data_IF_045124875921
#
_entry.id   IF_045124875921
#
_cell.length_a   1.000
_cell.length_b   1.000
_cell.length_c   1.000
_cell.angle_alpha   90.00
_cell.angle_beta   90.00
_cell.angle_gamma   90.00
#
_symmetry.space_group_name_H-M   'P 1'
#
loop_
_entity.id
_entity.type
_entity.pdbx_description
1 polymer ?
#
# COMPACT_ATOMS: atom_id res chain seq x y z
N UNK A 1 -12.81 -7.89 -3.35
CA UNK A 1 -13.42 -6.69 -3.67
C UNK A 1 -12.25 -5.48 -2.95
N UNK A 2 -11.36 -5.13 -4.26
CA UNK A 2 -10.19 -4.22 -3.42
C UNK A 2 -10.80 -2.95 -2.81
N UNK A 3 -10.92 -2.65 -1.94
CA UNK A 3 -10.98 -1.28 -1.42
C UNK A 3 -10.50 0.06 -2.21
N UNK A 4 -11.33 1.21 -2.03
CA UNK A 4 -11.08 2.02 -2.76
C UNK A 4 -9.96 3.17 -2.74
N UNK A 5 -9.40 2.43 -1.57
CA UNK A 5 -8.34 3.38 -0.43
C UNK A 5 -6.97 2.67 -1.44
N UNK A 6 -6.77 1.45 -1.86
CA UNK A 6 -5.98 0.77 -2.27
C UNK A 6 -5.27 0.91 -4.19
N UNK A 7 -6.51 1.82 -4.87
CA UNK A 7 -6.35 1.65 -6.13
C UNK A 7 -5.47 2.63 -6.74
N UNK A 8 -5.02 3.96 -5.81
CA UNK A 8 -4.35 4.68 -6.59
C UNK A 8 -2.51 3.83 -6.02
N UNK A 9 -2.09 3.04 -4.87
CA UNK A 9 -1.17 2.42 -5.02
C UNK A 9 -0.95 1.26 -6.30
N UNK A 10 -2.38 0.83 -6.76
CA UNK A 10 -2.03 -0.32 -7.54
C UNK A 10 -1.86 0.47 -8.66
N UNK A 11 -2.14 1.68 -9.25
CA UNK A 11 -2.22 2.74 -10.42
C UNK A 11 -0.53 2.60 -10.43
N UNK A 12 -0.25 3.34 -9.44
CA UNK A 12 1.21 3.89 -9.25
C UNK A 12 1.76 2.56 -9.36
N UNK A 13 1.95 1.00 -8.64
CA UNK A 13 3.01 0.34 -9.27
C UNK A 13 2.78 -0.36 -10.16
N UNK A 14 1.29 -0.12 -11.05
CA UNK A 14 1.03 -0.54 -12.25
C UNK A 14 2.35 0.37 -13.37
N UNK A 15 2.69 1.37 -13.02
CA UNK A 15 4.26 1.51 -13.68
C UNK A 15 5.18 1.15 -13.89
N UNK A 16 5.87 0.52 -14.96
CA UNK A 16 7.09 -0.88 -15.47
C UNK A 16 7.86 -0.03 -14.55
N UNK A 17 8.36 1.42 -14.21
CA UNK A 17 9.43 2.00 -13.35
C UNK A 17 9.67 2.08 -11.75
N UNK A 18 8.12 2.30 -11.54
CA UNK A 18 7.84 2.18 -9.99
C UNK A 18 7.79 0.05 -9.65
N UNK A 19 7.17 -0.26 -10.69
CA UNK A 19 7.19 -1.76 -10.32
C UNK A 19 8.83 -2.12 -9.93
N UNK A 20 9.57 -1.79 -11.21
CA UNK A 20 10.84 -2.15 -11.17
C UNK A 20 11.74 -2.63 -10.11
N UNK A 21 11.57 -0.71 -9.70
CA UNK A 21 12.16 0.25 -8.34
C UNK A 21 11.54 -1.04 -7.35
N UNK A 22 10.21 -1.33 -6.67
CA UNK A 22 9.51 -2.07 -5.76
C UNK A 22 10.34 -3.87 -5.61
N UNK A 23 10.32 -4.01 -6.82
CA UNK A 23 10.52 -5.21 -6.94
C UNK A 23 12.37 -5.26 -7.05
N UNK A 24 12.97 -4.57 -7.44
CA UNK A 24 14.53 -4.23 -7.35
C UNK A 24 14.93 -4.08 -5.50
N UNK A 25 14.09 -2.84 -4.80
CA UNK A 25 14.10 -2.96 -3.22
C UNK A 25 14.18 -4.42 -2.19
N UNK A 26 12.69 -5.01 -2.94
CA UNK A 26 12.22 -6.06 -2.42
C UNK A 26 12.86 -7.65 -2.81
N UNK A 27 13.21 -7.62 -3.78
CA UNK A 27 13.86 -9.29 -3.94
C UNK A 27 15.26 -9.19 -4.42
N UNK A 28 16.05 -7.93 -4.87
CA UNK A 28 17.40 -7.44 -5.18
C UNK A 28 18.20 -6.80 -3.95
N UNK A 29 17.51 -6.54 -2.78
CA UNK A 29 18.38 -5.45 -1.93
C UNK A 29 18.58 -4.16 -2.49
N UNK A 30 17.89 -3.09 -3.28
CA UNK A 30 18.27 -2.31 -3.88
C UNK A 30 19.22 -2.52 -5.43
N UNK A 31 19.56 -3.70 -5.86
CA UNK A 31 20.29 -3.56 -6.82
C UNK A 31 19.22 -3.37 -7.70
N UNK A 32 19.88 -2.84 -9.10
CA UNK A 32 19.08 -2.69 -10.31
C UNK A 32 19.32 -4.19 -11.17
N UNK A 33 18.64 -4.96 -10.75
CA UNK A 33 18.18 -6.08 -11.80
C UNK A 33 17.64 -6.06 -12.75
N UNK A 34 16.17 -5.45 -12.59
CA UNK A 34 14.73 -5.48 -13.52
C UNK A 34 15.31 -3.96 -14.00
N UNK A 35 15.63 -4.26 -15.15
CA UNK A 35 14.99 -2.70 -16.20
C UNK A 35 13.75 -2.23 -16.51
N UNK A 36 12.95 -1.49 -16.43
CA UNK A 36 11.53 -1.06 -16.92
C UNK A 36 11.70 -1.24 -18.37
N UNK A 37 12.25 -1.20 -19.06
CA UNK A 37 11.86 -1.14 -20.59
C UNK A 37 12.13 -2.65 -21.01
N UNK A 38 12.34 -3.72 -19.88
CA UNK A 38 11.65 -5.24 -20.02
C UNK A 38 10.82 -6.00 -19.57
N UNK A 39 9.87 -4.85 -18.90
CA UNK A 39 8.76 -5.11 -18.24
C UNK A 39 7.64 -4.88 -19.19
N UNK A 40 6.67 -5.88 -18.85
CA UNK A 40 5.29 -5.81 -19.80
C UNK A 40 4.13 -6.60 -18.92
N UNK A 41 3.26 -6.18 -19.61
CA UNK A 41 1.84 -6.37 -18.26
C UNK A 41 1.45 -8.46 -18.78
N UNK A 42 1.26 -9.23 -17.97
CA UNK A 42 1.01 -10.40 -18.06
C UNK A 42 -0.55 -10.20 -18.22
N UNK A 43 -1.40 -11.58 -18.28
CA UNK A 43 -2.58 -10.99 -18.26
C UNK A 43 -3.13 -11.62 -16.51
N UNK A 44 -3.48 -11.22 -15.92
CA UNK A 44 -4.39 -10.89 -14.86
C UNK A 44 -4.80 -11.93 -14.50
N UNK A 45 -6.03 -12.29 -15.44
CA UNK A 45 -7.22 -13.25 -15.57
C UNK A 45 -6.35 -14.71 -15.57
N UNK A 46 -6.54 -15.38 -14.15
CA UNK A 46 -6.46 -16.50 -14.55
C UNK A 46 -8.05 -16.89 -14.41
N UNK A 47 -8.13 -18.00 -15.10
CA UNK A 47 -9.88 -18.32 -15.41
C UNK A 47 -8.91 -19.89 -15.21
N UNK A 48 -10.44 -20.82 -14.97
CA UNK A 48 -10.26 -22.24 -14.90
C UNK A 48 -11.50 -22.28 -14.72
N UNK A 49 -11.94 -23.35 -16.25
CA UNK A 49 -13.50 -24.07 -15.60
C UNK A 49 -13.50 -25.74 -15.36
N UNK A 50 -14.13 -25.14 -14.15
CA UNK A 50 -14.31 -26.52 -13.38
C UNK A 50 -15.72 -27.00 -13.49
N UNK A 51 -15.71 -28.56 -14.04
CA UNK A 51 -16.60 -29.13 -14.01
C UNK A 51 -17.34 -29.90 -15.44
N UNK A 52 -16.86 -31.31 -15.67
CA UNK A 52 -17.66 -32.01 -16.37
C UNK A 52 -18.92 -32.74 -15.24
N UNK A 53 -20.26 -31.64 -15.87
CA UNK A 53 -21.69 -32.12 -15.25
C UNK A 53 -22.51 -31.89 -15.74
N UNK A 54 -23.50 -31.81 -16.00
CA UNK A 54 -25.17 -31.15 -16.53
C UNK A 54 -25.33 -30.25 -15.42
N UNK A 55 -24.74 -28.84 -15.06
CA UNK A 55 -25.02 -27.82 -13.98
C UNK A 55 -23.95 -26.53 -13.73
N UNK A 56 -24.55 -25.49 -13.73
CA UNK A 56 -23.47 -24.38 -13.67
C UNK A 56 -22.13 -24.57 -13.99
N UNK A 57 -21.56 -24.31 -15.19
CA UNK A 57 -19.98 -23.83 -15.32
C UNK A 57 -19.76 -23.44 -14.22
N UNK A 58 -18.89 -23.35 -12.65
CA UNK A 58 -18.19 -22.44 -12.25
C UNK A 58 -16.99 -21.91 -12.88
N UNK A 59 -16.97 -20.80 -12.91
CA UNK A 59 -15.42 -20.10 -13.51
C UNK A 59 -14.73 -20.05 -12.32
N UNK A 60 -13.54 -20.49 -11.84
CA UNK A 60 -12.67 -19.88 -10.98
C UNK A 60 -11.82 -18.68 -11.55
N UNK A 61 -12.45 -17.42 -11.14
CA UNK A 61 -11.45 -16.37 -11.81
C UNK A 61 -11.13 -15.77 -10.36
N UNK A 62 -9.64 -15.57 -10.41
CA UNK A 62 -8.45 -15.03 -9.46
C UNK A 62 -7.82 -13.73 -10.56
N UNK A 63 -8.09 -12.52 -9.53
CA UNK A 63 -7.74 -11.60 -10.17
C UNK A 63 -6.13 -11.32 -9.18
N UNK A 64 -5.35 -10.77 -9.86
CA UNK A 64 -4.25 -10.14 -9.09
C UNK A 64 -4.06 -8.72 -9.18
N UNK A 65 -3.87 -8.13 -8.29
CA UNK A 65 -4.11 -6.32 -8.06
C UNK A 65 -3.10 -5.93 -9.43
N UNK A 66 -1.91 -6.52 -9.46
CA UNK A 66 -0.40 -6.29 -10.61
C UNK A 66 0.47 -7.79 -10.54
N UNK A 67 0.11 -8.13 -12.27
CA UNK A 67 1.08 -9.04 -12.48
C UNK A 67 1.82 -8.41 -13.73
N UNK A 68 2.92 -8.68 -14.20
CA UNK A 68 4.02 -8.42 -14.69
C UNK A 68 4.60 -9.91 -15.26
N UNK A 69 5.09 -9.61 -16.54
CA UNK A 69 6.67 -10.27 -16.92
C UNK A 69 7.49 -9.62 -17.30
N UNK A 70 8.68 -9.78 -16.02
CA UNK A 70 10.00 -9.55 -16.51
C UNK A 70 11.10 -10.42 -17.03
N UNK A 71 11.86 -9.81 -18.27
CA UNK A 71 12.54 -10.28 -18.94
C UNK A 71 14.03 -9.98 -18.90
N UNK A 72 15.17 -10.45 -17.96
CA UNK A 72 16.31 -10.58 -17.70
C UNK A 72 17.06 -11.73 -18.18
N UNK A 73 18.26 -11.49 -18.52
CA UNK A 73 19.17 -13.04 -18.41
C UNK A 73 18.81 -13.84 -18.93
N UNK A 74 18.19 -13.89 -20.35
CA UNK A 74 17.23 -14.83 -20.80
C UNK A 74 16.41 -15.71 -20.19
N UNK A 75 15.84 -15.26 -19.05
CA UNK A 75 15.01 -16.21 -17.92
C UNK A 75 14.08 -14.86 -18.40
N UNK A 76 12.65 -15.50 -17.97
CA UNK A 76 11.63 -14.76 -18.14
C UNK A 76 10.72 -15.17 -16.66
N UNK A 77 9.90 -14.08 -15.52
CA UNK A 77 9.75 -14.19 -14.38
C UNK A 77 8.20 -13.53 -14.75
N UNK A 78 7.52 -14.26 -14.24
CA UNK A 78 6.10 -13.56 -13.85
C UNK A 78 6.22 -12.87 -12.45
N UNK A 79 5.93 -11.69 -12.04
CA UNK A 79 5.79 -11.37 -10.69
C UNK A 79 4.55 -10.59 -10.42
N UNK A 80 3.62 -10.99 -9.42
CA UNK A 80 2.47 -10.55 -8.88
C UNK A 80 2.68 -9.66 -7.92
N UNK A 81 1.77 -9.08 -7.60
CA UNK A 81 1.71 -7.70 -6.42
C UNK A 81 0.50 -7.46 -6.14
N UNK A 82 0.16 -7.98 -4.43
CA UNK A 82 -0.99 -7.60 -3.72
C UNK A 82 -1.05 -6.75 -3.20
N UNK A 83 -1.82 -5.94 -2.66
CA UNK A 83 -2.01 -4.89 -2.02
C UNK A 83 -3.05 -5.40 -1.15
N UNK A 84 -2.84 -5.40 0.29
CA UNK A 84 -3.40 -6.08 1.81
C UNK A 84 -3.68 -4.73 2.64
N UNK A 85 -4.88 -4.18 2.93
CA UNK A 85 -4.73 -3.45 4.23
C UNK A 85 -5.59 -3.83 5.45
N UNK A 86 -5.97 -5.41 5.41
CA UNK A 86 -6.53 -6.42 5.87
C UNK A 86 -6.02 -7.88 6.15
N UNK A 87 -5.85 -8.73 7.23
CA UNK A 87 -5.14 -9.76 7.20
C UNK A 87 -5.93 -10.84 6.35
N UNK A 88 -5.86 -11.52 5.71
CA UNK A 88 -6.93 -12.83 5.05
C UNK A 88 -6.12 -14.14 5.32
N UNK A 89 -6.28 -14.62 6.58
CA UNK A 89 -6.11 -15.60 7.17
C UNK A 89 -5.90 -16.75 6.01
N UNK A 90 -5.96 -16.56 5.12
CA UNK A 90 -6.25 -17.43 4.11
C UNK A 90 -5.35 -17.48 3.10
N UNK A 91 -4.57 -16.40 3.03
CA UNK A 91 -3.21 -15.87 2.31
C UNK A 91 -2.63 -16.73 1.79
N UNK A 92 -1.66 -17.72 2.27
CA UNK A 92 -1.22 -18.74 1.36
C UNK A 92 -2.00 -19.71 0.78
N UNK A 93 -3.17 -20.04 0.86
CA UNK A 93 -3.91 -21.14 -0.58
C UNK A 93 -4.49 -20.11 -1.52
N UNK A 94 -4.73 -18.64 -1.21
CA UNK A 94 -5.01 -17.83 -1.79
C UNK A 94 -3.96 -17.33 -2.67
N UNK A 95 -2.46 -17.40 -2.58
CA UNK A 95 -1.36 -16.75 -3.12
C UNK A 95 -1.25 -18.42 -3.76
N UNK A 96 -1.07 -19.23 -3.39
CA UNK A 96 -0.98 -20.85 -4.05
C UNK A 96 -2.00 -20.90 -5.66
N UNK A 97 -3.29 -21.01 -4.99
CA UNK A 97 -4.63 -20.95 -6.25
C UNK A 97 -3.93 -20.40 -7.38
N UNK A 98 -3.64 -18.55 -7.13
CA UNK A 98 -3.25 -17.95 -8.13
C UNK A 98 -2.27 -18.07 -8.79
N UNK A 99 -0.96 -19.10 -8.52
CA UNK A 99 0.64 -19.47 -8.59
C UNK A 99 -0.06 -20.59 -9.85
N UNK A 100 -0.87 -21.63 -9.16
CA UNK A 100 -0.91 -22.76 -9.92
C UNK A 100 -2.03 -22.28 -10.78
N UNK A 101 -2.63 -21.76 -10.97
CA UNK A 101 -3.38 -20.89 -12.55
C UNK A 101 -2.55 -20.34 -13.01
N UNK A 102 -1.70 -19.77 -12.63
CA UNK A 102 -0.67 -19.07 -13.82
C UNK A 102 -0.15 -20.85 -14.10
N UNK A 103 0.29 -21.44 -13.54
CA UNK A 103 1.28 -21.76 -14.12
C UNK A 103 0.32 -22.79 -15.45
N UNK A 104 -1.14 -23.53 -14.74
CA UNK A 104 -1.89 -24.18 -15.58
C UNK A 104 -2.31 -23.53 -17.26
N UNK A 105 -2.01 -21.88 -17.14
CA UNK A 105 -2.07 -20.95 -17.98
C UNK A 105 -0.71 -21.10 -19.05
N UNK A 106 0.01 -21.06 -18.67
CA UNK A 106 1.05 -21.54 -19.06
C UNK A 106 1.43 -23.03 -19.98
N UNK A 107 1.01 -24.31 -19.23
CA UNK A 107 0.47 -25.14 -20.08
C UNK A 107 -0.01 -25.15 -21.16
N UNK A 108 -1.47 -24.98 -20.69
CA UNK A 108 -1.89 -24.74 -21.99
C UNK A 108 -1.55 -23.85 -23.23
N UNK A 109 -0.69 -23.04 -23.00
CA UNK A 109 -0.74 -22.06 -23.90
C UNK A 109 0.37 -22.90 -24.31
N UNK A 110 1.48 -23.63 -24.22
CA UNK A 110 2.51 -24.36 -24.71
C UNK A 110 2.10 -25.78 -25.49
N UNK A 111 1.26 -26.64 -24.92
CA UNK A 111 0.24 -27.14 -25.72
C UNK A 111 -0.24 -26.57 -26.78
N UNK A 112 -0.93 -25.46 -26.74
CA UNK A 112 -1.17 -25.73 -28.27
C UNK A 112 -0.46 -24.88 -29.10
N UNK A 113 0.94 -24.31 -29.00
CA UNK A 113 2.22 -24.40 -29.63
C UNK A 113 2.72 -25.25 -29.82
N UNK A 114 2.51 -26.45 -29.45
CA UNK A 114 2.91 -27.76 -30.16
C UNK A 114 1.57 -28.19 -30.88
N UNK A 115 0.48 -28.08 -30.51
CA UNK A 115 -0.30 -28.63 -31.81
C UNK A 115 -0.56 -28.06 -33.20
N UNK A 116 -0.14 -26.41 -32.78
CA UNK A 116 -0.33 -25.45 -34.36
C UNK A 116 0.87 -25.83 -34.94
N UNK A 117 2.05 -26.06 -34.17
CA UNK A 117 3.64 -26.25 -34.84
C UNK A 117 3.48 -27.83 -35.47
N UNK A 118 2.29 -28.43 -35.11
CA UNK A 118 1.93 -30.09 -35.18
C UNK A 118 3.73 -30.86 -35.11
N UNK A 119 4.88 -30.36 -34.45
CA UNK A 119 5.59 -31.08 -33.54
C UNK A 119 5.70 -31.93 -32.71
N UNK A 120 4.34 -32.75 -32.23
CA UNK A 120 4.43 -33.71 -31.55
C UNK A 120 4.21 -35.15 -32.34
N UNK A 121 5.36 -35.51 -32.63
CA UNK A 121 5.44 -36.58 -33.89
C UNK A 121 6.74 -36.88 -33.50
N UNK A 122 6.47 -38.52 -33.09
CA UNK A 122 7.71 -39.54 -32.37
C UNK A 122 8.02 -39.09 -31.20
N UNK A 123 7.07 -38.18 -30.33
CA UNK A 123 7.25 -38.29 -28.68
C UNK A 123 6.31 -39.56 -28.11
N UNK A 124 6.61 -39.99 -26.80
CA UNK A 124 6.16 -40.72 -25.78
C UNK A 124 4.66 -40.39 -25.76
N UNK A 125 4.18 -41.47 -25.22
CA UNK A 125 2.66 -41.42 -25.41
C UNK A 125 2.23 -40.21 -23.72
N UNK A 126 3.06 -40.52 -22.91
CA UNK A 126 3.06 -39.30 -21.89
C UNK A 126 3.05 -38.33 -22.11
N UNK A 127 3.85 -37.63 -23.19
CA UNK A 127 3.92 -36.06 -23.49
C UNK A 127 2.77 -35.80 -24.87
N UNK A 128 2.40 -36.76 -25.55
CA UNK A 128 1.39 -36.72 -26.44
C UNK A 128 -0.10 -36.64 -25.71
N UNK A 129 -0.10 -36.83 -24.46
CA UNK A 129 -1.24 -37.13 -23.88
C UNK A 129 -1.55 -35.74 -23.16
N UNK A 130 -0.55 -35.23 -22.38
CA UNK A 130 -0.27 -34.36 -21.63
C UNK A 130 -0.07 -32.85 -22.67
N UNK A 131 0.74 -33.11 -23.67
CA UNK A 131 0.86 -31.80 -24.62
C UNK A 131 2.33 -31.39 -24.18
N UNK A 132 2.65 -31.96 -23.37
CA UNK A 132 3.67 -31.05 -22.78
C UNK A 132 5.42 -31.97 -23.20
N UNK A 133 6.23 -31.55 -23.42
CA UNK A 133 7.49 -32.49 -23.86
C UNK A 133 8.32 -32.44 -22.56
N UNK A 134 9.49 -33.83 -22.19
CA UNK A 134 10.20 -33.45 -21.21
C UNK A 134 11.52 -32.39 -21.43
N UNK A 135 11.48 -31.33 -22.30
CA UNK A 135 12.50 -30.43 -22.67
C UNK A 135 11.63 -29.20 -22.35
N UNK A 136 10.04 -28.96 -22.33
CA UNK A 136 9.13 -27.82 -21.99
C UNK A 136 9.54 -27.53 -20.47
N UNK A 137 9.88 -26.29 -20.57
CA UNK A 137 9.69 -25.78 -18.91
C UNK A 137 9.38 -24.52 -18.56
N UNK A 138 8.34 -24.14 -17.37
CA UNK A 138 7.44 -23.03 -17.46
C UNK A 138 7.91 -22.09 -17.00
N UNK A 139 7.82 -21.05 -17.32
CA UNK A 139 8.45 -19.31 -16.66
C UNK A 139 8.05 -19.50 -14.78
N UNK A 140 8.74 -18.99 -14.07
CA UNK A 140 8.78 -19.01 -12.40
C UNK A 140 7.62 -17.95 -12.29
N UNK A 141 6.87 -17.93 -11.19
CA UNK A 141 5.80 -17.20 -10.67
C UNK A 141 6.60 -16.85 -9.11
N UNK A 142 6.73 -15.46 -8.73
CA UNK A 142 6.57 -15.37 -7.86
C UNK A 142 5.58 -14.19 -7.42
N UNK A 143 4.41 -14.29 -6.34
CA UNK A 143 3.90 -13.39 -6.03
C UNK A 143 4.19 -12.94 -4.27
N UNK A 144 4.42 -11.16 -4.77
CA UNK A 144 4.85 -9.99 -3.38
C UNK A 144 3.14 -9.69 -2.81
N UNK A 145 3.24 -9.86 -1.40
CA UNK A 145 2.00 -9.23 -0.79
C UNK A 145 2.59 -7.98 0.09
N UNK A 146 2.48 -6.75 -0.27
CA UNK A 146 2.84 -5.46 0.34
C UNK A 146 0.89 -5.48 1.38
N UNK A 147 1.63 -5.24 2.45
CA UNK A 147 0.84 -5.17 4.15
C UNK A 147 0.51 -3.42 4.37
N UNK A 148 -0.19 -3.37 4.16
CA UNK A 148 0.01 -2.09 4.49
C UNK A 148 -1.00 -1.36 5.75
N UNK A 149 -1.49 -2.20 6.59
CA UNK A 149 -1.69 -2.24 7.87
C UNK A 149 -1.08 -1.61 9.08
N UNK A 150 -1.54 -0.60 10.14
CA UNK A 150 -0.67 -0.16 11.18
C UNK A 150 -0.86 -1.49 12.15
N UNK A 151 -1.84 -2.35 12.16
CA UNK A 151 -1.75 -3.69 13.43
C UNK A 151 -0.93 -4.63 12.22
N UNK A 152 -0.05 -5.19 12.87
CA UNK A 152 1.16 -6.35 12.62
C UNK A 152 0.73 -7.69 11.87
N UNK A 153 1.25 -7.54 10.79
CA UNK A 153 0.39 -8.94 10.01
C UNK A 153 0.48 -10.25 11.00
N UNK A 154 -0.45 -10.64 11.38
CA UNK A 154 -0.82 -12.17 12.23
C UNK A 154 -1.30 -13.24 11.70
N UNK A 155 -1.47 -13.28 10.53
CA UNK A 155 -1.81 -14.20 9.72
C UNK A 155 -0.68 -14.93 9.21
N UNK A 156 -1.00 -16.43 8.79
CA UNK A 156 -0.28 -17.15 8.47
C UNK A 156 0.86 -16.98 7.36
N UNK A 157 2.09 -17.21 7.62
CA UNK A 157 3.49 -16.84 6.29
C UNK A 157 3.56 -18.00 5.52
N UNK A 158 3.19 -19.33 5.61
CA UNK A 158 3.30 -20.61 4.81
C UNK A 158 2.09 -21.13 4.99
N UNK A 159 1.86 -22.47 4.28
CA UNK A 159 0.35 -23.61 3.98
C UNK A 159 0.82 -24.27 5.26
N UNK A 160 1.97 -24.95 6.01
CA UNK A 160 1.74 -25.07 7.48
C UNK A 160 1.47 -24.67 8.42
N UNK A 161 0.92 -23.05 8.67
CA UNK A 161 0.58 -22.47 9.09
C UNK A 161 -1.36 -22.79 9.19
N UNK A 162 -1.48 -22.86 8.63
CA UNK A 162 -2.93 -22.99 7.76
C UNK A 162 -3.13 -25.10 8.55
N UNK A 163 -2.80 -25.74 8.51
CA UNK A 163 -2.40 -27.21 8.39
C UNK A 163 -2.54 -28.03 10.12
N UNK A 164 -3.53 -28.53 10.74
CA UNK A 164 -3.33 -29.19 11.80
C UNK A 164 -2.06 -30.15 12.25
N UNK A 165 -0.49 -29.47 11.62
CA UNK A 165 0.26 -30.07 11.85
C UNK A 165 0.68 -30.74 12.86
N UNK A 166 -0.07 -30.22 14.36
CA UNK A 166 0.85 -30.73 15.73
C UNK A 166 -0.10 -32.11 15.81
N UNK A 167 -0.85 -32.81 15.18
CA UNK A 167 -1.58 -33.99 15.58
C UNK A 167 -0.78 -34.88 14.54
N UNK A 168 0.39 -34.61 13.54
CA UNK A 168 0.92 -35.64 12.77
C UNK A 168 2.37 -36.18 13.55
N UNK A 169 2.42 -37.48 12.87
CA UNK A 169 3.46 -38.21 13.66
C UNK A 169 4.76 -37.28 12.65
N UNK A 170 6.31 -37.30 13.43
CA UNK A 170 7.20 -36.74 12.17
C UNK A 170 7.43 -37.15 11.20
N UNK A 171 7.62 -38.63 11.69
CA UNK A 171 7.57 -39.19 10.19
C UNK A 171 6.30 -38.58 8.51
N UNK A 172 5.37 -38.55 9.34
CA UNK A 172 4.12 -37.90 7.82
C UNK A 172 4.21 -36.29 7.61
N UNK A 173 5.09 -35.44 8.30
CA UNK A 173 5.26 -34.11 8.43
C UNK A 173 6.17 -34.15 7.34
N UNK A 174 7.08 -34.83 6.98
CA UNK A 174 7.89 -34.77 5.94
C UNK A 174 7.71 -34.58 4.53
N UNK A 175 6.57 -35.29 4.04
CA UNK A 175 5.40 -35.57 3.40
C UNK A 175 4.32 -34.49 2.81
N UNK A 176 4.44 -33.47 3.95
CA UNK A 176 3.41 -32.52 3.89
C UNK A 176 4.21 -31.33 2.92
N UNK A 177 4.12 -30.94 1.81
CA UNK A 177 4.81 -30.08 1.80
C UNK A 177 4.18 -28.62 1.72
N UNK A 178 5.19 -28.01 2.17
CA UNK A 178 5.08 -26.05 2.45
C UNK A 178 4.90 -25.20 0.81
N UNK A 179 4.39 -24.39 1.01
CA UNK A 179 4.14 -23.51 0.41
C UNK A 179 4.48 -21.81 1.30
N UNK A 180 5.19 -21.17 0.95
CA UNK A 180 5.82 -20.02 1.77
C UNK A 180 5.13 -18.88 0.63
N UNK A 181 4.75 -18.20 1.52
CA UNK A 181 4.61 -16.49 0.68
C UNK A 181 5.45 -15.42 1.48
N UNK A 182 5.49 -14.51 0.07
CA UNK A 182 6.70 -13.37 0.53
C UNK A 182 5.62 -11.85 0.83
N UNK A 183 5.69 -11.44 2.31
CA UNK A 183 4.88 -10.14 3.02
C UNK A 183 5.51 -9.38 3.22
N UNK A 184 5.59 -7.97 2.89
CA UNK A 184 6.35 -7.05 3.05
C UNK A 184 5.25 -6.13 4.07
N UNK A 185 5.41 -6.75 5.58
CA UNK A 185 4.60 -5.56 6.90
C UNK A 185 5.45 -4.12 6.54
N UNK A 186 4.72 -3.32 6.03
CA UNK A 186 5.50 -1.93 5.78
C UNK A 186 5.27 -1.39 7.05
N UNK A 187 4.83 -1.28 7.67
CA UNK A 187 4.25 -0.56 9.12
C UNK A 187 5.10 -1.34 10.25
N UNK A 188 5.47 -2.05 9.90
CA UNK A 188 6.07 -2.92 10.96
C UNK A 188 7.86 -3.66 10.64
N UNK A 189 8.41 -3.22 9.58
CA UNK A 189 9.47 -3.53 8.60
C UNK A 189 10.38 -2.47 9.36
N UNK A 190 11.61 -2.65 9.57
CA UNK A 190 12.77 -1.78 10.15
C UNK A 190 13.17 -0.99 9.13
N UNK A 191 13.20 0.48 9.87
CA UNK A 191 13.55 1.46 8.74
C UNK A 191 14.56 1.37 7.57
N UNK A 192 16.08 0.40 8.36
CA UNK A 192 16.93 -0.34 7.91
C UNK A 192 16.27 -0.67 6.21
N UNK A 193 15.46 -1.83 6.01
CA UNK A 193 15.33 -2.65 5.44
C UNK A 193 14.54 -1.65 4.35
N UNK A 194 13.46 -0.94 5.12
CA UNK A 194 12.97 0.12 4.36
C UNK A 194 14.15 0.84 2.93
N UNK A 195 14.91 1.33 3.69
CA UNK A 195 16.17 2.12 2.82
C UNK A 195 16.67 1.24 1.69
N UNK A 196 16.46 0.16 1.47
CA UNK A 196 16.88 -0.53 0.81
C UNK A 196 16.27 -0.58 -0.31
N UNK A 197 15.23 0.11 -0.40
CA UNK A 197 14.32 0.47 -1.66
C UNK A 197 15.05 1.88 -2.33
N UNK A 198 14.80 1.97 -3.46
CA UNK A 198 15.19 3.18 -4.61
C UNK A 198 14.05 4.12 -3.61
N UNK A 199 14.91 5.34 -4.22
CA UNK A 199 14.29 6.69 -3.34
C UNK A 199 12.96 6.67 -2.75
N UNK A 200 12.16 6.61 -4.58
CA UNK A 200 10.56 7.29 -4.16
C UNK A 200 9.68 6.13 -3.46
N UNK A 201 10.48 4.40 -3.69
CA UNK A 201 9.34 3.74 -3.47
C UNK A 201 10.09 3.87 -1.72
N UNK A 202 11.01 4.10 -1.40
CA UNK A 202 11.88 3.94 0.37
C UNK A 202 10.72 5.35 0.77
N UNK A 203 10.38 6.85 0.32
CA UNK A 203 9.81 7.58 0.61
C UNK A 203 8.09 7.08 0.78
N UNK A 204 7.47 6.69 -0.33
CA UNK A 204 6.03 5.94 -0.28
C UNK A 204 6.32 5.11 1.10
N UNK A 205 6.84 4.12 1.48
CA UNK A 205 6.67 3.10 2.34
C UNK A 205 7.12 3.60 3.74
N UNK A 206 8.04 4.77 3.85
CA UNK A 206 8.37 5.53 4.77
C UNK A 206 7.27 6.01 5.08
N UNK A 207 6.62 7.19 4.18
CA UNK A 207 5.40 7.70 4.73
C UNK A 207 4.17 7.21 5.12
N UNK A 208 4.09 5.97 4.44
CA UNK A 208 2.66 4.87 4.87
C UNK A 208 3.21 4.56 6.13
N UNK A 209 4.15 4.28 6.73
CA UNK A 209 4.51 4.05 8.00
C UNK A 209 4.55 4.90 9.12
N UNK A 210 4.70 5.97 9.20
CA UNK A 210 4.71 7.39 9.78
C UNK A 210 3.27 8.34 9.46
N UNK A 211 2.35 7.70 8.41
CA UNK A 211 1.61 8.79 8.83
C UNK A 211 0.74 9.88 9.42
N UNK A 212 0.66 8.53 11.19
CA UNK A 212 0.03 9.36 11.87
C UNK A 212 0.84 10.13 12.88
N UNK A 213 2.67 10.34 12.55
CA UNK A 213 3.68 10.81 13.61
C UNK A 213 4.44 11.82 12.85
N UNK A 214 3.21 12.64 12.68
CA UNK A 214 3.70 13.91 11.88
C UNK A 214 5.17 14.41 12.30
N UNK A 215 5.83 14.08 13.47
CA UNK A 215 6.75 14.52 13.73
C UNK A 215 7.83 13.89 13.21
N UNK A 216 7.93 12.57 13.42
CA UNK A 216 8.94 11.65 12.14
C UNK A 216 8.52 12.16 10.72
N UNK A 217 7.38 12.22 10.09
CA UNK A 217 7.56 12.76 8.84
C UNK A 217 7.84 14.01 8.82
N UNK A 218 8.21 15.04 9.53
CA UNK A 218 8.46 16.18 9.23
C UNK A 218 10.54 16.48 9.02
N UNK A 219 11.17 15.19 9.41
CA UNK A 219 12.47 14.73 8.91
C UNK A 219 12.00 13.82 8.38
N UNK A 220 11.45 13.98 7.27
CA UNK A 220 11.89 12.43 5.90
C UNK A 220 12.84 12.44 5.52
N UNK A 221 13.67 13.61 5.14
CA UNK A 221 15.48 13.38 4.64
C UNK A 221 15.69 12.55 5.75
N UNK A 222 15.75 12.84 7.12
CA UNK A 222 16.76 11.75 7.63
C UNK A 222 16.08 10.14 7.67
N UNK A 223 14.91 9.92 6.98
CA UNK A 223 14.38 8.68 6.94
C UNK A 223 15.18 7.90 5.69
N UNK A 224 14.80 8.87 4.59
CA UNK A 224 14.86 8.50 3.06
C UNK A 224 16.42 9.07 2.42
N UNK A 225 16.97 10.07 3.09
CA UNK A 225 17.98 10.26 2.65
C UNK A 225 17.93 11.32 1.46
N UNK A 226 16.90 11.90 1.00
CA UNK A 226 16.60 12.74 -0.35
C UNK A 226 14.90 14.02 0.17
N UNK A 227 14.99 15.07 -0.82
CA UNK A 227 14.58 16.07 -0.17
C UNK A 227 13.69 15.86 -0.93
N UNK A 228 13.39 15.61 -2.52
CA UNK A 228 12.47 15.61 -3.30
C UNK A 228 12.14 14.22 -3.91
N UNK A 229 10.76 14.00 -3.84
CA UNK A 229 10.14 12.74 -5.05
C UNK A 229 9.70 13.29 -5.81
N UNK A 230 9.67 12.41 -6.93
CA UNK A 230 8.90 12.60 -8.19
C UNK A 230 7.26 12.58 -7.90
N UNK A 231 6.21 13.46 -8.91
CA UNK A 231 5.53 13.88 -8.99
C UNK A 231 4.30 13.00 -8.67
N UNK A 232 4.70 11.58 -9.67
CA UNK A 232 3.78 10.67 -9.62
C UNK A 232 3.90 9.82 -8.54
N UNK A 233 4.66 9.74 -7.48
CA UNK A 233 5.05 9.26 -6.20
C UNK A 233 3.88 10.13 -4.87
N UNK A 234 3.98 11.36 -5.45
CA UNK A 234 3.69 12.66 -4.73
C UNK A 234 2.18 12.31 -4.78
N UNK A 235 1.12 11.93 -5.58
CA UNK A 235 -0.02 12.35 -6.37
C UNK A 235 -0.43 10.36 -6.12
N UNK A 236 0.13 9.70 -5.92
CA UNK A 236 -0.46 8.07 -5.68
C UNK A 236 -0.71 8.54 -3.96
N UNK A 237 0.50 8.90 -3.22
CA UNK A 237 0.24 9.43 -1.75
C UNK A 237 -0.75 10.09 -1.35
N UNK A 238 -0.84 11.05 -1.96
CA UNK A 238 -1.74 12.11 -1.71
C UNK A 238 -2.98 11.63 -1.67
N UNK A 239 -3.37 10.80 -2.86
CA UNK A 239 -4.64 10.13 -3.32
C UNK A 239 -4.66 8.50 -2.12
N UNK A 240 -3.74 8.22 -2.02
CA UNK A 240 -4.15 7.01 -0.91
C UNK A 240 -4.15 7.60 0.53
N UNK A 241 -3.76 8.73 0.98
CA UNK A 241 -3.42 8.95 2.80
C UNK A 241 -4.89 9.91 2.10
N UNK A 242 -5.58 10.57 1.29
CA UNK A 242 -6.84 10.99 1.00
C UNK A 242 -6.96 12.53 2.23
N UNK A 243 -5.77 13.13 2.51
CA UNK A 243 -5.69 14.42 2.95
C UNK A 243 -5.97 15.68 2.33
N UNK A 244 -6.68 16.39 2.22
CA UNK A 244 -6.62 17.72 1.45
C UNK A 244 -5.40 18.66 1.41
N UNK A 245 -4.93 18.37 3.09
CA UNK A 245 -4.06 19.47 2.75
C UNK A 245 -2.60 19.16 2.05
N UNK A 246 -2.56 17.81 1.81
CA UNK A 246 -1.14 17.31 0.68
C UNK A 246 -1.39 17.63 -0.78
N UNK A 247 -2.82 18.52 -0.99
CA UNK A 247 -2.88 18.93 -2.20
C UNK A 247 -2.60 20.42 -2.17
N UNK A 248 -3.04 21.05 -1.14
CA UNK A 248 -2.67 22.12 -1.17
C UNK A 248 -1.46 23.00 -1.11
N UNK A 249 -1.05 21.82 -0.80
CA UNK A 249 0.88 21.76 -0.49
C UNK A 249 1.46 21.40 -2.14
N UNK A 250 0.63 20.47 -3.17
CA UNK A 250 1.50 20.48 -3.79
C UNK A 250 1.29 21.96 -5.05
N UNK A 251 0.35 23.09 -4.56
CA UNK A 251 0.02 24.10 -5.44
C UNK A 251 1.04 25.40 -4.79
N UNK A 252 1.25 24.68 -3.66
CA UNK A 252 2.79 26.11 -3.01
C UNK A 252 4.28 25.66 -3.38
N UNK A 253 4.72 24.26 -3.18
CA UNK A 253 5.62 23.99 -3.67
C UNK A 253 6.05 23.73 -5.16
N UNK A 254 6.82 24.54 -5.53
CA UNK A 254 6.77 24.42 -7.03
C UNK A 254 7.62 23.24 -7.38
N UNK A 255 7.38 22.85 -8.69
CA UNK A 255 8.02 21.26 -9.01
C UNK A 255 9.33 21.96 -9.86
N UNK A 256 10.29 21.47 -9.48
CA UNK A 256 11.31 21.44 -10.39
C UNK A 256 11.67 19.88 -11.25
N UNK A 257 11.44 20.35 -12.53
CA UNK A 257 12.22 19.29 -13.50
C UNK A 257 11.43 17.57 -13.00
N UNK A 258 9.86 17.98 -12.10
CA UNK A 258 9.03 16.65 -12.46
C UNK A 258 9.09 16.39 -10.76
N UNK A 259 9.75 16.58 -9.99
CA UNK A 259 10.13 16.28 -8.77
C UNK A 259 9.54 17.68 -7.67
N UNK A 260 9.32 17.08 -6.57
CA UNK A 260 8.27 18.02 -5.48
C UNK A 260 9.17 18.04 -3.96
N UNK A 261 9.22 19.50 -3.05
CA UNK A 261 10.56 19.13 -2.45
C UNK A 261 9.54 19.09 -1.18
N UNK A 262 9.75 17.50 -0.80
CA UNK A 262 8.83 17.30 0.46
C UNK A 262 9.24 17.63 1.73
N UNK A 263 9.98 18.46 2.09
CA UNK A 263 10.88 18.73 3.02
C UNK A 263 10.30 20.17 3.55
N UNK A 264 10.13 21.07 2.63
CA UNK A 264 9.59 22.34 2.48
C UNK A 264 7.92 22.31 2.94
N UNK A 265 7.69 21.05 1.78
CA UNK A 265 5.58 20.99 1.89
C UNK A 265 5.30 20.75 3.42
N UNK A 266 6.21 19.64 4.10
CA UNK A 266 5.77 18.91 5.47
C UNK A 266 5.90 20.11 6.23
N UNK A 267 7.01 20.83 6.66
CA UNK A 267 7.18 21.95 7.33
C UNK A 267 6.21 22.68 7.19
N UNK A 268 5.93 23.23 6.53
CA UNK A 268 4.52 24.30 5.89
C UNK A 268 3.24 23.67 6.43
N UNK A 269 3.08 22.34 6.12
CA UNK A 269 2.29 21.93 6.67
C UNK A 269 2.04 21.27 8.25
N UNK A 270 3.11 21.09 8.76
CA UNK A 270 3.45 21.11 10.23
C UNK A 270 2.88 22.65 10.69
N UNK A 271 3.37 23.15 9.95
CA UNK A 271 3.60 24.67 11.01
C UNK A 271 2.03 25.22 11.14
N UNK A 272 1.45 24.98 9.90
CA UNK A 272 -0.64 25.07 9.86
C UNK A 272 -0.90 24.63 10.90
N UNK A 273 -0.80 23.16 10.81
CA UNK A 273 -1.32 21.85 11.50
C UNK A 273 -0.83 22.62 13.29
N UNK A 274 0.38 22.86 13.43
CA UNK A 274 0.45 23.48 15.16
C UNK A 274 0.07 24.72 15.12
N UNK A 275 -0.23 25.71 14.71
CA UNK A 275 -0.92 26.89 14.68
C UNK A 275 -2.49 26.30 14.92
N UNK A 276 -2.80 25.72 14.00
CA UNK A 276 -4.70 24.99 14.27
C UNK A 276 -4.84 24.49 15.65
N UNK A 277 -3.91 23.50 15.99
CA UNK A 277 -4.23 22.49 17.53
C UNK A 277 -3.42 24.05 18.25
N UNK A 278 -2.68 24.98 18.84
CA UNK A 278 -2.48 26.14 19.11
C UNK A 278 -4.16 26.82 19.36
N UNK A 279 -4.76 27.32 18.09
CA UNK A 279 -5.78 27.80 17.91
C UNK A 279 -7.05 27.22 19.23
N UNK A 280 -7.32 25.64 18.38
CA UNK A 280 -8.30 25.29 19.04
C UNK A 280 -8.07 24.62 20.75
N UNK A 281 -7.14 24.46 21.14
CA UNK A 281 -6.33 24.52 22.35
C UNK A 281 -6.92 25.68 23.41
N UNK A 282 -6.51 26.79 22.94
CA UNK A 282 -6.94 28.35 23.11
C UNK A 282 -8.38 28.80 23.17
N UNK A 283 -9.18 28.60 21.97
CA UNK A 283 -10.87 28.37 22.13
C UNK A 283 -11.16 26.92 23.44
N UNK A 284 -10.64 25.71 23.47
CA UNK A 284 -11.19 25.61 24.19
C UNK A 284 -11.16 26.04 25.97
N UNK A 285 -9.16 26.56 26.14
CA UNK A 285 -9.52 27.15 27.46
C UNK A 285 -10.02 28.16 27.69
N UNK A 286 -10.77 29.16 26.56
CA UNK A 286 -11.53 30.28 26.49
C UNK A 286 -13.15 29.86 27.04
N UNK A 287 -13.44 28.30 26.25
CA UNK A 287 -14.69 27.75 26.88
C UNK A 287 -14.51 26.80 28.52
N UNK A 288 -13.66 26.44 28.69
CA UNK A 288 -13.66 26.02 30.23
C UNK A 288 -13.89 27.57 31.01
N UNK A 289 -12.92 28.78 30.80
CA UNK A 289 -13.07 29.72 31.84
C UNK A 289 -14.37 30.38 31.69
N UNK A 290 -15.35 29.83 30.70
CA UNK A 290 -17.23 30.39 30.38
C UNK A 290 -17.67 29.71 30.74
N UNK A 291 -17.54 28.44 30.48
CA UNK A 291 -18.68 27.05 31.51
C UNK A 291 -18.40 27.00 33.04
N UNK A 292 -17.07 27.69 33.58
CA UNK A 292 -17.16 27.82 35.40
C UNK A 292 -18.25 29.05 35.42
N UNK A 293 -18.30 29.79 34.99
CA UNK A 293 -18.93 31.11 34.80
C UNK A 293 -20.45 31.27 34.32
N UNK A 294 -21.33 29.99 33.95
CA UNK A 294 -22.13 29.60 33.63
C UNK A 294 -22.48 29.11 32.16
N UNK A 295 -23.59 28.65 31.76
CA UNK A 295 -23.98 28.13 30.14
C UNK A 295 -23.42 29.01 29.11
N UNK A 296 -22.62 28.64 28.27
CA UNK A 296 -22.07 29.26 27.01
C UNK A 296 -23.25 28.68 26.00
N UNK A 297 -23.86 29.94 24.93
CA UNK A 297 -24.78 29.82 23.98
C UNK A 297 -23.90 28.56 23.14
N UNK A 298 -24.65 27.91 22.03
CA UNK A 298 -23.84 27.39 21.53
C UNK A 298 -23.53 28.00 20.23
N UNK A 299 -23.95 29.40 19.69
CA UNK A 299 -24.10 30.34 19.11
C UNK A 299 -22.24 30.59 19.55
N UNK A 300 -21.92 30.81 20.15
CA UNK A 300 -20.76 31.56 20.98
C UNK A 300 -20.04 30.34 21.26
N UNK A 301 -20.10 28.88 21.31
CA UNK A 301 -19.61 27.75 21.60
C UNK A 301 -18.58 27.51 19.67
N UNK A 302 -19.47 27.52 19.20
CA UNK A 302 -18.97 27.22 17.63
C UNK A 302 -18.10 28.36 17.14
N UNK A 303 -18.66 29.87 17.07
CA UNK A 303 -17.76 30.57 16.77
C UNK A 303 -16.37 30.18 17.66
N UNK A 304 -16.15 30.15 18.71
CA UNK A 304 -14.98 29.86 19.67
C UNK A 304 -14.19 29.19 18.80
N UNK A 305 -15.07 27.56 18.65
CA UNK A 305 -14.57 26.94 17.90
C UNK A 305 -14.21 26.92 16.60
N UNK A 306 -14.68 27.77 15.76
CA UNK A 306 -13.96 28.12 14.21
C UNK A 306 -13.37 29.19 13.88
N UNK A 307 -12.75 30.23 15.19
CA UNK A 307 -11.38 30.89 15.29
C UNK A 307 -10.50 30.33 14.53
N UNK A 308 -9.80 30.95 13.97
CA UNK A 308 -8.32 30.23 14.13
C UNK A 308 -7.08 31.57 14.22
N UNK A 309 -7.44 32.73 14.58
CA UNK A 309 -6.95 33.57 14.79
C UNK A 309 -6.75 33.76 16.42
N UNK A 310 -5.52 33.36 16.37
CA UNK A 310 -4.14 33.13 17.55
C UNK A 310 -4.65 34.39 18.28
N UNK A 311 -4.16 35.73 18.05
CA UNK A 311 -4.48 37.16 18.17
C UNK A 311 -5.90 37.39 19.36
N UNK A 312 -7.05 37.08 18.25
CA UNK A 312 -8.44 37.19 18.62
C UNK A 312 -8.44 35.98 19.69
N UNK A 313 -8.22 34.82 20.03
CA UNK A 313 -8.39 33.71 20.63
C UNK A 313 -7.38 34.26 22.12
N UNK A 314 -6.22 35.23 22.00
CA UNK A 314 -5.32 35.67 23.15
C UNK A 314 -6.80 36.62 23.90
N UNK A 315 -7.06 37.41 23.19
CA UNK A 315 -8.05 38.48 23.51
C UNK A 315 -9.33 38.00 24.15
N UNK A 316 -9.80 36.78 23.63
CA UNK A 316 -10.93 36.33 23.95
C UNK A 316 -10.68 35.71 25.61
N UNK A 317 -9.72 35.03 25.63
CA UNK A 317 -9.15 34.23 26.37
C UNK A 317 -8.69 35.19 27.79
N UNK A 318 -8.15 36.44 27.62
CA UNK A 318 -8.25 37.47 28.72
C UNK A 318 -9.80 38.18 28.95
N UNK A 319 -10.59 38.25 28.35
CA UNK A 319 -12.14 38.61 28.01
C UNK A 319 -12.89 37.55 28.93
N UNK A 320 -12.71 36.66 28.69
CA UNK A 320 -13.30 35.46 29.43
C UNK A 320 -12.70 35.64 30.74
N UNK A 321 -11.45 35.43 31.21
CA UNK A 321 -11.05 35.84 32.43
C UNK A 321 -11.54 36.67 33.78
N UNK A 322 -11.54 38.04 32.69
CA UNK A 322 -12.27 39.58 33.61
C UNK A 322 -13.55 39.24 33.48
N UNK A 323 -14.21 38.63 32.96
CA UNK A 323 -15.83 39.00 32.90
C UNK A 323 -16.09 38.32 33.90
N UNK A 324 -17.36 38.46 34.50
CA UNK A 324 -17.86 38.15 35.99
C UNK A 324 -18.48 37.19 35.54
N UNK A 325 -19.43 37.01 34.48
CA UNK A 325 -20.32 36.25 33.34
C UNK A 325 -20.32 35.88 32.41
N UNK A 326 -21.13 34.99 31.66
CA UNK A 326 -21.42 34.51 30.19
C UNK A 326 -21.73 35.68 29.38
N UNK A 327 -23.07 36.21 29.72
CA UNK A 327 -23.70 37.47 29.35
C UNK A 327 -22.91 38.40 29.20
N UNK A 328 -21.33 39.16 30.34
CA UNK A 328 -20.93 40.06 30.51
C UNK A 328 -19.75 39.66 29.06
N UNK A 329 -19.48 38.93 29.05
CA UNK A 329 -18.67 38.34 28.04
C UNK A 329 -19.35 38.78 26.57
N UNK A 330 -20.43 37.40 26.21
CA UNK A 330 -21.10 37.88 24.77
C UNK A 330 -21.08 39.39 24.65
N UNK A 331 -21.59 39.92 25.62
CA UNK A 331 -21.57 41.66 25.37
C UNK A 331 -20.42 42.35 24.99
N UNK A 332 -19.34 42.04 25.42
CA UNK A 332 -18.13 42.49 25.21
C UNK A 332 -17.45 42.12 23.91
N UNK A 333 -17.84 40.79 23.78
CA UNK A 333 -17.01 40.14 22.63
C UNK A 333 -17.94 40.50 21.02
N UNK A 334 -18.89 41.26 21.46
CA UNK A 334 -20.05 41.35 20.10
C UNK A 334 -19.58 42.99 19.68
N UNK A 335 -18.97 43.34 20.43
CA UNK A 335 -18.40 44.88 20.28
C UNK A 335 -17.38 45.03 19.90
#
# INVERSE_FOLDING_TARGET
QMGRKEEPLVEYYNNPVRFAELVNGWIFDGKNYLNPENISDADRRTSQKSGRGAGKKEYRQRYRDIFKQAGEWNVRLFIGTELQEEVDYTMPLRVMDMDVLSYLHQKKRVAAVHRENRDLKGITSGEFLTGITKEDRFVPVITLILYLNERPWDGPGDLHGLLRMEHLPEEAKKYVENYRIHILDVCHTPDEELRRFPPDICFMLMFIKYTKDKKVLADIRSLCGQETIAEDTFDALADYVNEPELWKMKQEVESEKGRINMCEGLRELMADSKAEGVAEGMAEAVLSLLDEKGTVPEDVRTALLEETDLEKLKEFNRLAARSGSVEEFVRKWKK
#
